data_IF_123620318072
#
_entry.id   IF_123620318072
#
_cell.length_a   1.000
_cell.length_b   1.000
_cell.length_c   1.000
_cell.angle_alpha   90.00
_cell.angle_beta   90.00
_cell.angle_gamma   90.00
#
_symmetry.space_group_name_H-M   'P 1'
#
loop_
_entity.id
_entity.type
_entity.pdbx_description
1 polymer ?
#
# COMPACT_ATOMS: atom_id res chain seq x y z
N UNK A 1 -13.75 -8.45 -58.84
CA UNK A 1 -12.44 -9.37 -58.17
C UNK A 1 -12.64 -7.59 -57.43
N UNK A 2 -12.41 -8.00 -56.40
CA UNK A 2 -13.32 -8.56 -55.44
C UNK A 2 -13.30 -8.24 -53.76
N UNK A 3 -14.51 -7.41 -53.62
CA UNK A 3 -15.43 -7.41 -52.77
C UNK A 3 -15.87 -8.77 -51.78
N UNK A 4 -15.89 -9.88 -52.54
CA UNK A 4 -15.60 -10.95 -51.95
C UNK A 4 -14.81 -11.55 -51.22
N UNK A 5 -13.36 -10.70 -51.02
CA UNK A 5 -12.26 -11.74 -51.00
C UNK A 5 -11.78 -11.18 -49.85
N UNK A 6 -11.64 -9.66 -48.99
CA UNK A 6 -12.00 -9.04 -47.98
C UNK A 6 -13.09 -9.29 -47.00
N UNK A 7 -14.20 -9.68 -47.73
CA UNK A 7 -15.23 -10.80 -46.05
C UNK A 7 -14.88 -11.72 -45.47
N UNK A 8 -14.16 -12.67 -46.81
CA UNK A 8 -13.76 -13.40 -46.38
C UNK A 8 -12.30 -13.72 -45.79
N UNK A 9 -11.36 -12.87 -45.46
CA UNK A 9 -10.63 -12.11 -45.01
C UNK A 9 -10.79 -11.93 -43.09
N UNK A 10 -12.35 -11.28 -43.44
CA UNK A 10 -12.57 -10.65 -41.63
C UNK A 10 -13.35 -11.55 -41.14
N UNK A 11 -13.77 -13.06 -41.77
CA UNK A 11 -14.45 -13.71 -41.32
C UNK A 11 -12.82 -14.86 -40.90
N UNK A 12 -12.56 -15.12 -41.66
CA UNK A 12 -11.30 -16.07 -41.05
C UNK A 12 -10.37 -15.70 -40.09
N UNK A 13 -9.95 -14.07 -39.92
CA UNK A 13 -9.73 -13.54 -38.82
C UNK A 13 -10.35 -13.67 -37.24
N UNK A 14 -11.75 -13.53 -37.68
CA UNK A 14 -12.54 -13.23 -36.42
C UNK A 14 -12.79 -14.96 -35.81
N UNK A 15 -12.51 -15.85 -36.78
CA UNK A 15 -12.35 -17.07 -36.36
C UNK A 15 -11.20 -17.89 -35.91
N UNK A 16 -10.13 -17.13 -36.08
CA UNK A 16 -8.74 -17.33 -35.48
C UNK A 16 -8.36 -16.76 -34.03
N UNK A 17 -9.49 -15.84 -33.57
CA UNK A 17 -8.99 -15.06 -32.13
C UNK A 17 -10.17 -15.50 -31.54
N UNK A 18 -10.74 -16.68 -31.16
CA UNK A 18 -11.39 -16.97 -30.42
C UNK A 18 -11.27 -18.45 -30.08
N UNK A 19 -10.65 -18.69 -28.79
CA UNK A 19 -9.84 -19.70 -27.94
C UNK A 19 -8.41 -19.73 -27.48
N UNK A 20 -8.24 -18.84 -25.86
CA UNK A 20 -8.82 -19.70 -24.45
C UNK A 20 -8.99 -18.98 -23.46
N UNK A 21 -9.57 -18.46 -23.01
CA UNK A 21 -9.84 -17.77 -21.62
C UNK A 21 -11.05 -17.45 -20.52
N UNK A 22 -11.65 -18.96 -21.40
CA UNK A 22 -12.88 -19.49 -20.41
C UNK A 22 -12.03 -19.75 -19.16
N UNK A 23 -12.41 -19.20 -17.84
CA UNK A 23 -12.57 -19.99 -16.39
C UNK A 23 -11.35 -19.75 -15.92
N UNK A 24 -10.70 -18.82 -15.27
CA UNK A 24 -9.88 -18.54 -14.36
C UNK A 24 -9.84 -17.78 -13.52
N UNK A 25 -11.09 -16.53 -13.73
CA UNK A 25 -11.41 -15.21 -12.68
C UNK A 25 -12.48 -15.07 -11.63
N UNK A 26 -13.57 -16.15 -11.28
CA UNK A 26 -14.13 -15.99 -11.07
C UNK A 26 -13.50 -16.02 -9.57
N UNK A 27 -13.28 -17.03 -8.23
CA UNK A 27 -12.69 -16.88 -7.39
C UNK A 27 -11.92 -15.88 -7.33
N UNK A 28 -10.79 -15.80 -8.00
CA UNK A 28 -10.11 -14.63 -7.80
C UNK A 28 -10.77 -13.19 -8.34
N UNK A 29 -11.94 -12.82 -8.59
CA UNK A 29 -12.40 -11.56 -8.44
C UNK A 29 -13.60 -11.36 -6.64
N UNK A 30 -13.63 -12.40 -6.38
CA UNK A 30 -13.98 -12.41 -4.68
C UNK A 30 -12.94 -12.55 -3.81
N UNK A 31 -11.87 -13.06 -4.02
CA UNK A 31 -10.69 -13.05 -3.13
C UNK A 31 -10.10 -11.45 -3.30
N UNK A 32 -10.26 -11.04 -4.79
CA UNK A 32 -9.31 -9.94 -4.43
C UNK A 32 -10.25 -8.85 -3.97
N UNK A 33 -11.71 -8.80 -4.11
CA UNK A 33 -12.48 -8.05 -3.45
C UNK A 33 -12.71 -8.07 -2.50
N UNK A 34 -12.20 -9.32 -1.58
CA UNK A 34 -12.11 -9.95 -0.04
C UNK A 34 -10.42 -9.42 0.29
N UNK A 35 -9.96 -9.15 -0.19
CA UNK A 35 -8.63 -9.02 -0.04
C UNK A 35 -8.14 -7.36 -0.01
N UNK A 36 -8.73 -6.70 -0.81
CA UNK A 36 -9.08 -5.04 -1.10
C UNK A 36 -10.65 -4.51 0.11
N UNK A 37 -11.20 -5.47 0.72
CA UNK A 37 -11.50 -4.89 1.94
C UNK A 37 -11.21 -5.05 3.14
N UNK A 38 -10.04 -6.27 3.50
CA UNK A 38 -9.39 -6.53 4.45
C UNK A 38 -7.54 -5.23 4.40
N UNK A 39 -7.57 -4.82 3.16
CA UNK A 39 -6.54 -4.22 3.12
C UNK A 39 -7.20 -2.34 3.99
N UNK A 40 -8.02 -2.44 3.24
CA UNK A 40 -9.02 -1.34 3.44
C UNK A 40 -9.29 -1.08 4.93
N UNK A 41 -9.55 -2.49 5.46
CA UNK A 41 -9.83 -2.47 6.95
C UNK A 41 -8.68 -2.32 7.88
N UNK A 42 -7.29 -2.78 7.12
CA UNK A 42 -6.08 -2.79 7.99
C UNK A 42 -5.77 -1.57 8.15
N UNK A 43 -6.02 -0.85 6.63
CA UNK A 43 -4.82 0.74 6.34
C UNK A 43 -6.04 1.33 7.76
N UNK A 44 -7.76 1.59 7.64
CA UNK A 44 -7.91 1.77 8.16
C UNK A 44 -8.00 1.85 10.03
N UNK A 45 -7.40 1.09 10.13
CA UNK A 45 -6.97 0.30 11.61
C UNK A 45 -5.65 1.26 12.00
N UNK A 46 -4.71 1.04 10.95
CA UNK A 46 -3.50 1.46 11.07
C UNK A 46 -4.08 3.24 11.43
N UNK A 47 -4.96 3.55 10.68
CA UNK A 47 -4.79 5.00 11.24
C UNK A 47 -5.68 5.79 12.24
N UNK A 48 -6.25 4.77 12.96
CA UNK A 48 -6.92 4.70 13.92
C UNK A 48 -5.83 4.60 15.43
N UNK A 49 -4.92 3.60 15.02
CA UNK A 49 -3.58 3.79 16.15
C UNK A 49 -3.44 4.76 15.73
N UNK A 50 -2.69 5.52 14.62
CA UNK A 50 -1.96 6.86 14.18
C UNK A 50 -2.65 8.15 15.16
N UNK A 51 -3.84 8.29 14.92
CA UNK A 51 -4.70 9.14 15.64
C UNK A 51 -4.61 8.75 17.43
N UNK A 52 -4.87 7.94 17.66
CA UNK A 52 -4.45 7.54 18.85
C UNK A 52 -3.44 8.15 19.34
N UNK A 53 -2.48 7.81 18.55
CA UNK A 53 -0.72 7.81 18.38
C UNK A 53 -0.69 9.77 19.14
N UNK A 54 -1.15 9.92 17.99
CA UNK A 54 -0.79 11.35 18.25
C UNK A 54 -1.73 12.34 19.40
N UNK A 55 -2.64 11.55 19.74
CA UNK A 55 -3.66 12.07 21.11
C UNK A 55 -3.09 12.23 22.19
N UNK A 56 -2.11 10.93 22.64
CA UNK A 56 -1.34 10.37 23.47
C UNK A 56 0.05 11.57 23.37
N UNK A 57 0.65 11.81 22.21
CA UNK A 57 1.69 12.77 22.48
C UNK A 57 1.37 14.10 22.49
N UNK A 58 -0.14 14.62 22.21
CA UNK A 58 -0.50 15.94 22.79
C UNK A 58 -0.34 15.87 24.57
N UNK A 59 -0.84 14.66 24.65
CA UNK A 59 -0.66 14.73 26.15
C UNK A 59 1.00 14.32 26.96
N UNK A 60 2.00 14.39 26.01
CA UNK A 60 3.04 14.51 26.45
C UNK A 60 3.00 12.78 26.84
N UNK A 61 2.35 11.66 26.77
CA UNK A 61 2.84 10.47 27.22
C UNK A 61 3.49 9.86 26.20
N UNK A 62 4.39 10.45 25.58
CA UNK A 62 5.24 9.92 24.69
C UNK A 62 5.73 8.13 24.87
N UNK A 63 5.83 7.35 25.72
CA UNK A 63 5.73 5.95 25.66
C UNK A 63 4.57 5.73 24.51
N UNK A 64 3.93 5.85 25.31
CA UNK A 64 2.20 5.49 24.58
C UNK A 64 1.81 5.49 23.29
N UNK A 65 2.44 7.02 22.99
CA UNK A 65 2.54 7.02 21.46
C UNK A 65 3.54 6.45 20.56
N UNK A 66 4.64 6.12 21.33
CA UNK A 66 5.74 5.18 20.67
C UNK A 66 5.11 4.04 20.30
N UNK A 67 4.37 3.19 21.38
CA UNK A 67 3.80 1.47 20.96
C UNK A 67 2.30 1.90 20.04
N UNK A 68 1.46 3.01 20.20
CA UNK A 68 0.35 3.13 19.21
C UNK A 68 0.68 3.16 17.47
N UNK A 69 2.19 4.21 17.70
CA UNK A 69 2.68 4.27 16.09
C UNK A 69 3.03 3.18 15.67
N UNK A 70 3.79 2.14 16.44
CA UNK A 70 4.54 0.84 16.15
C UNK A 70 3.09 0.20 15.93
N UNK A 71 2.15 0.11 16.90
CA UNK A 71 0.97 -0.96 15.99
C UNK A 71 0.13 -0.31 14.78
N UNK A 72 0.42 0.69 14.41
CA UNK A 72 0.18 1.60 13.20
C UNK A 72 1.06 0.90 12.36
N UNK A 73 2.27 1.37 12.22
CA UNK A 73 3.31 1.07 11.74
C UNK A 73 3.42 -1.00 11.06
N UNK A 74 3.05 -1.30 12.40
CA UNK A 74 2.85 -3.06 11.70
C UNK A 74 1.86 -3.05 10.67
N UNK A 75 0.87 -2.36 10.44
CA UNK A 75 -0.48 -2.29 9.88
C UNK A 75 -0.43 -1.76 8.47
N UNK A 76 0.49 -1.01 8.37
CA UNK A 76 0.54 -0.08 7.31
C UNK A 76 2.01 0.80 7.38
N UNK A 77 2.85 0.41 6.57
CA UNK A 77 4.29 1.05 6.70
C UNK A 77 4.32 2.59 5.94
N UNK A 78 3.34 3.44 6.35
CA UNK A 78 3.35 4.78 6.21
C UNK A 78 4.79 5.65 6.83
N UNK A 79 5.65 6.09 5.76
CA UNK A 79 6.85 7.06 6.28
C UNK A 79 6.01 7.89 7.47
N UNK A 80 4.92 8.54 7.23
CA UNK A 80 4.57 10.19 8.05
C UNK A 80 4.88 9.24 9.36
N UNK A 81 4.21 8.12 10.18
CA UNK A 81 4.50 7.55 11.14
C UNK A 81 5.05 7.15 11.87
N UNK A 82 6.34 6.79 10.94
CA UNK A 82 7.71 6.51 11.27
C UNK A 82 8.41 7.87 11.66
N UNK A 83 8.11 9.07 10.77
CA UNK A 83 8.51 10.10 11.55
C UNK A 83 7.87 10.72 12.91
N UNK A 84 6.96 10.39 13.11
CA UNK A 84 6.06 10.59 13.90
C UNK A 84 6.66 10.19 15.31
N UNK A 85 6.75 8.81 15.38
CA UNK A 85 7.43 7.87 16.30
C UNK A 85 8.82 8.17 16.02
N UNK A 86 9.79 8.83 15.93
CA UNK A 86 10.90 9.69 15.80
C UNK A 86 11.00 10.62 16.26
N UNK A 87 9.89 11.70 16.22
CA UNK A 87 9.50 12.87 17.12
C UNK A 87 9.37 12.34 18.54
N UNK A 88 9.07 11.27 18.90
CA UNK A 88 8.34 10.96 20.33
C UNK A 88 9.39 10.01 21.29
N UNK A 89 10.34 9.59 20.06
CA UNK A 89 11.67 8.75 20.26
C UNK A 89 12.81 10.22 20.87
N UNK A 90 12.58 11.05 20.50
CA UNK A 90 13.57 12.55 20.36
C UNK A 90 13.32 13.06 21.54
N UNK A 91 11.82 13.09 22.10
CA UNK A 91 10.74 13.77 23.12
C UNK A 91 11.75 12.99 24.31
N UNK A 92 12.05 11.76 24.15
CA UNK A 92 12.60 10.84 25.26
C UNK A 92 13.65 10.65 24.98
N UNK A 93 14.95 11.60 25.06
CA UNK A 93 16.31 11.20 24.29
C UNK A 93 16.52 10.46 23.99
N UNK A 94 15.80 9.46 23.36
CA UNK A 94 16.49 8.01 22.78
C UNK A 94 16.64 8.56 21.23
N UNK A 95 17.95 8.84 20.84
CA UNK A 95 18.17 9.70 20.25
C UNK A 95 18.87 8.36 18.74
N UNK A 96 19.21 7.42 19.17
CA UNK A 96 19.30 6.21 18.24
C UNK A 96 17.90 5.38 17.52
N UNK A 97 16.99 5.54 18.19
CA UNK A 97 16.05 4.92 18.09
C UNK A 97 15.07 5.80 16.45
N UNK A 98 15.35 7.62 17.09
CA UNK A 98 15.00 8.53 16.29
C UNK A 98 15.66 8.61 15.10
N UNK A 99 16.93 8.06 15.21
CA UNK A 99 18.01 8.17 14.09
C UNK A 99 17.62 6.70 13.18
N UNK A 100 16.84 5.89 13.74
CA UNK A 100 16.90 4.23 12.77
C UNK A 100 15.71 4.65 12.04
N UNK A 101 14.37 5.53 12.69
CA UNK A 101 12.85 5.87 12.26
C UNK A 101 13.20 7.03 10.85
N UNK A 102 14.13 7.83 11.09
CA UNK A 102 14.72 8.89 10.26
C UNK A 102 15.01 8.51 8.80
N UNK A 103 16.05 7.03 8.89
CA UNK A 103 16.42 6.44 8.02
C UNK A 103 15.54 5.04 7.32
N UNK A 104 14.56 4.75 7.93
CA UNK A 104 13.50 4.40 7.29
C UNK A 104 12.20 5.11 6.49
N UNK A 105 12.02 6.19 6.69
CA UNK A 105 11.42 7.37 6.05
C UNK A 105 12.27 7.98 4.85
N UNK A 106 13.59 7.74 4.73
CA UNK A 106 14.33 8.12 3.50
C UNK A 106 14.65 6.83 2.88
N UNK A 107 14.28 5.94 3.39
CA UNK A 107 14.61 4.66 2.51
C UNK A 107 13.21 4.18 1.64
N UNK A 108 12.24 4.73 1.97
CA UNK A 108 10.81 4.58 1.76
C UNK A 108 10.69 5.70 0.54
N UNK A 109 10.92 6.74 0.97
CA UNK A 109 10.63 7.98 -0.08
C UNK A 109 12.00 7.73 -1.39
N UNK A 110 12.69 7.22 -1.22
CA UNK A 110 13.90 6.74 -2.43
C UNK A 110 13.60 5.73 -3.19
N UNK A 111 12.21 4.70 -2.27
CA UNK A 111 11.88 3.66 -3.70
C UNK A 111 11.04 4.73 -4.07
N UNK A 112 10.22 4.91 -3.67
CA UNK A 112 8.90 5.87 -4.17
C UNK A 112 9.71 6.86 -5.67
N UNK A 113 10.68 7.31 -5.20
CA UNK A 113 11.31 8.35 -6.67
C UNK A 113 12.01 7.20 -7.07
N UNK A 114 13.02 5.93 -6.88
CA UNK A 114 13.59 5.21 -7.76
C UNK A 114 12.28 4.83 -8.97
N UNK A 115 11.25 4.42 -8.33
CA UNK A 115 10.17 3.80 -9.24
C UNK A 115 9.27 4.48 -10.34
N UNK A 116 9.71 6.07 -10.49
CA UNK A 116 9.52 6.78 -11.22
C UNK A 116 10.58 6.75 -12.93
N UNK A 117 11.46 6.35 -12.38
CA UNK A 117 12.79 6.81 -13.55
C UNK A 117 12.57 4.58 -14.47
N UNK A 118 11.86 4.14 -14.63
CA UNK A 118 12.09 3.32 -15.72
C UNK A 118 10.97 3.40 -16.52
#
# INVERSE_FOLDING_TARGET
KSNEEWANFEQQVSSEFNTDWEDNNSDNNELLRTQSYEDRKRIHTAEQHRLNGDTAFKLNNYQQSIDLYTKSITLDKNPITYMKRAIAFFKLDNFDSSIQDCSQVLSINSKDIQGYFI
#
